data_IF_729480525512
#
_entry.id   IF_729480525512
#
_cell.length_a   1.000
_cell.length_b   1.000
_cell.length_c   1.000
_cell.angle_alpha   90.00
_cell.angle_beta   90.00
_cell.angle_gamma   90.00
#
_symmetry.space_group_name_H-M   'P 1'
#
loop_
_entity.id
_entity.type
_entity.pdbx_description
1 polymer ?
#
# COMPACT_ATOMS: atom_id res chain seq x y z
N UNK A 1 7.08 24.11 -3.50
CA UNK A 1 7.60 22.38 -3.82
C UNK A 1 7.89 22.39 -5.09
N UNK A 2 7.25 22.70 -6.26
CA UNK A 2 7.41 22.45 -7.57
C UNK A 2 9.46 22.24 -7.95
N UNK A 3 10.19 23.82 -7.39
CA UNK A 3 11.62 23.91 -8.21
C UNK A 3 12.48 22.61 -7.33
N UNK A 4 12.15 22.30 -6.45
CA UNK A 4 13.26 20.57 -6.17
C UNK A 4 13.51 19.81 -7.04
N UNK A 5 11.93 19.33 -7.81
CA UNK A 5 12.01 17.90 -8.69
C UNK A 5 13.29 18.73 -9.39
N UNK A 6 13.61 19.87 -9.84
CA UNK A 6 14.34 20.45 -10.99
C UNK A 6 15.84 20.30 -11.07
N UNK A 7 16.25 20.53 -9.40
CA UNK A 7 17.15 20.69 -8.78
C UNK A 7 18.49 19.32 -9.34
N UNK A 8 19.26 19.90 -9.46
CA UNK A 8 20.22 18.53 -10.38
C UNK A 8 20.81 18.21 -8.89
N UNK A 9 20.74 16.66 -9.12
CA UNK A 9 21.45 15.89 -7.99
C UNK A 9 20.82 15.70 -6.99
N UNK A 10 20.21 15.88 -7.22
CA UNK A 10 18.06 15.68 -5.95
C UNK A 10 18.57 14.43 -5.98
N UNK A 11 18.71 13.35 -5.07
CA UNK A 11 18.13 11.66 -5.23
C UNK A 11 17.04 11.49 -4.36
N UNK A 12 16.40 12.32 -3.26
CA UNK A 12 15.77 11.95 -2.43
C UNK A 12 14.71 13.28 -2.61
N UNK A 13 13.45 12.77 -2.52
CA UNK A 13 12.36 13.94 -2.25
C UNK A 13 11.43 13.65 -1.28
N UNK A 14 10.88 14.27 0.05
CA UNK A 14 9.92 14.01 0.90
C UNK A 14 8.88 14.95 0.25
N UNK A 15 7.92 14.94 0.26
CA UNK A 15 7.04 15.71 -0.31
C UNK A 15 5.48 15.70 0.69
N UNK A 16 4.61 16.69 0.60
CA UNK A 16 3.39 16.79 0.82
C UNK A 16 2.81 17.29 -0.57
N UNK A 17 1.97 16.86 -1.25
CA UNK A 17 1.39 17.65 -2.35
C UNK A 17 0.21 18.10 -2.63
N UNK A 18 -0.77 17.91 -1.57
CA UNK A 18 -2.22 18.50 -1.80
C UNK A 18 -3.05 18.01 -2.99
N UNK A 19 -2.37 17.34 -3.81
CA UNK A 19 -3.29 16.28 -4.45
C UNK A 19 -3.95 17.57 -6.03
N UNK A 20 -3.16 18.02 -6.38
CA UNK A 20 -3.34 19.11 -7.34
C UNK A 20 -4.19 18.05 -8.81
N UNK A 21 -4.90 18.85 -8.86
CA UNK A 21 -6.09 18.44 -10.02
C UNK A 21 -5.05 18.41 -11.36
N UNK A 22 -3.69 19.18 -11.47
CA UNK A 22 -3.21 18.97 -12.86
C UNK A 22 -1.56 19.37 -12.10
N UNK A 23 -0.72 18.69 -12.53
CA UNK A 23 0.73 19.51 -12.58
C UNK A 23 1.14 19.77 -13.77
N UNK A 24 0.67 21.07 -13.12
CA UNK A 24 0.84 22.38 -14.44
C UNK A 24 2.47 22.19 -14.84
N UNK A 25 3.56 21.71 -14.51
CA UNK A 25 4.34 21.59 -14.36
C UNK A 25 5.20 21.31 -15.91
N UNK A 26 5.99 22.01 -15.75
CA UNK A 26 7.06 22.04 -17.65
C UNK A 26 7.59 20.05 -17.39
N UNK A 27 6.80 19.06 -17.25
CA UNK A 27 7.20 18.08 -17.11
C UNK A 27 8.08 17.40 -18.27
N UNK A 28 7.19 17.92 -19.48
CA UNK A 28 7.21 17.56 -21.59
C UNK A 28 8.95 17.55 -21.66
N UNK A 29 9.82 18.93 -20.64
CA UNK A 29 11.32 19.08 -21.37
C UNK A 29 12.66 17.97 -21.23
N UNK A 30 12.41 17.84 -19.86
CA UNK A 30 13.82 17.05 -19.44
C UNK A 30 12.68 15.94 -18.78
N UNK A 31 13.29 14.60 -18.28
CA UNK A 31 13.72 13.41 -17.12
C UNK A 31 14.23 13.54 -16.52
N UNK A 32 13.77 13.64 -15.41
CA UNK A 32 15.02 13.52 -13.70
C UNK A 32 15.78 12.68 -13.30
N UNK A 33 16.43 12.23 -14.00
CA UNK A 33 17.40 10.80 -13.67
C UNK A 33 18.24 10.90 -12.57
N UNK A 34 18.32 11.81 -11.76
CA UNK A 34 19.10 11.46 -10.63
C UNK A 34 18.43 11.66 -8.97
N UNK A 35 16.26 11.68 -9.43
CA UNK A 35 15.84 11.23 -8.57
C UNK A 35 15.48 9.61 -8.24
N UNK A 36 15.68 9.20 -6.65
CA UNK A 36 15.65 7.68 -7.11
C UNK A 36 14.70 7.42 -5.86
N UNK A 37 14.42 8.51 -4.66
CA UNK A 37 13.76 7.94 -3.88
C UNK A 37 12.70 9.18 -3.56
N UNK A 38 11.46 8.68 -3.38
CA UNK A 38 10.09 9.03 -3.09
C UNK A 38 9.37 8.77 -1.96
N UNK A 39 9.34 9.68 -1.19
CA UNK A 39 8.23 9.71 -0.12
C UNK A 39 6.57 10.95 0.04
N UNK A 40 5.80 10.25 -0.82
CA UNK A 40 5.06 11.41 -0.90
C UNK A 40 3.75 11.04 -0.56
N UNK A 41 3.23 11.87 0.57
CA UNK A 41 1.79 12.19 0.94
C UNK A 41 1.03 13.44 0.04
N UNK A 42 -0.05 12.80 0.35
CA UNK A 42 -1.42 13.88 -0.38
C UNK A 42 -1.07 13.82 -1.57
N UNK A 43 -0.76 12.88 -2.66
CA UNK A 43 -1.47 13.14 -3.57
C UNK A 43 -2.08 11.26 -4.35
N UNK A 44 -3.19 11.79 -4.94
CA UNK A 44 -3.59 10.44 -5.92
C UNK A 44 -3.18 10.44 -6.98
N UNK A 45 -3.85 8.96 -7.74
CA UNK A 45 -3.03 8.01 -8.64
C UNK A 45 -2.39 8.87 -9.46
N UNK A 46 -3.08 9.77 -10.24
CA UNK A 46 -3.59 10.39 -12.04
C UNK A 46 -2.03 11.59 -11.92
N UNK A 47 -1.90 12.44 -10.69
CA UNK A 47 -0.80 13.28 -10.12
C UNK A 47 0.25 12.36 -9.78
N UNK A 48 0.43 11.75 -9.19
CA UNK A 48 1.38 10.38 -9.42
C UNK A 48 1.75 10.06 -10.02
N UNK A 49 1.08 9.74 -11.24
CA UNK A 49 1.61 9.03 -12.44
C UNK A 49 2.52 9.85 -13.87
N UNK A 50 1.87 11.13 -13.55
CA UNK A 50 2.63 12.55 -14.15
C UNK A 50 4.24 12.69 -13.59
N UNK A 51 3.81 12.93 -11.87
CA UNK A 51 5.28 12.39 -11.37
C UNK A 51 6.04 11.64 -11.76
N UNK A 52 5.68 10.43 -11.65
CA UNK A 52 6.67 9.28 -11.67
C UNK A 52 7.21 8.87 -13.49
N UNK A 53 6.59 9.70 -14.31
CA UNK A 53 6.80 9.39 -15.78
C UNK A 53 7.67 10.46 -15.83
N UNK A 54 8.03 12.08 -14.97
CA UNK A 54 8.93 13.02 -14.96
C UNK A 54 10.47 12.10 -14.20
N UNK A 55 10.10 11.07 -13.08
CA UNK A 55 11.13 10.52 -12.22
C UNK A 55 11.43 8.65 -12.65
N UNK A 56 11.30 8.65 -13.80
CA UNK A 56 11.25 6.92 -13.94
C UNK A 56 12.70 6.16 -13.50
N UNK A 57 13.39 7.18 -12.88
CA UNK A 57 14.62 6.11 -12.44
C UNK A 57 14.30 6.18 -10.57
N UNK A 58 13.13 6.28 -10.17
CA UNK A 58 12.54 5.65 -8.57
C UNK A 58 13.05 4.61 -8.18
N UNK A 59 13.57 4.09 -7.50
CA UNK A 59 13.69 2.59 -6.79
C UNK A 59 13.24 2.77 -5.84
N UNK A 60 13.32 3.61 -5.06
CA UNK A 60 12.06 4.05 -3.87
C UNK A 60 10.95 4.39 -3.80
N UNK A 61 9.56 4.53 -3.11
CA UNK A 61 8.33 5.30 -3.30
C UNK A 61 7.95 4.38 -1.82
N UNK A 62 7.62 5.54 -0.79
CA UNK A 62 6.51 5.62 0.12
C UNK A 62 5.48 6.35 -0.61
N UNK A 63 4.48 5.75 -0.49
CA UNK A 63 2.77 6.62 -1.17
C UNK A 63 1.82 6.50 0.32
N UNK A 64 1.56 7.50 0.91
CA UNK A 64 0.48 7.52 1.57
C UNK A 64 -0.61 8.02 0.50
N UNK A 65 -1.76 6.75 0.07
CA UNK A 65 -3.21 7.02 -0.42
C UNK A 65 -3.84 7.71 0.98
N UNK A 66 -4.12 9.07 0.03
CA UNK A 66 -5.17 9.79 1.15
C UNK A 66 -6.45 10.08 0.34
N UNK A 67 -7.56 10.47 0.87
CA UNK A 67 -8.86 9.93 0.89
C UNK A 67 -9.41 11.51 2.09
N UNK A 68 -9.37 12.57 1.61
CA UNK A 68 -10.27 13.76 2.30
C UNK A 68 -11.59 14.31 2.02
N UNK A 69 -12.65 13.49 2.55
CA UNK A 69 -14.12 13.56 2.76
C UNK A 69 -14.81 14.89 2.40
N UNK A 70 -13.64 16.10 2.64
CA UNK A 70 -13.81 17.22 2.62
C UNK A 70 -13.08 17.95 1.29
N UNK A 71 -12.76 17.12 0.54
CA UNK A 71 -12.20 18.17 -0.59
C UNK A 71 -12.95 18.06 -1.29
N UNK A 72 -12.78 19.78 -1.68
CA UNK A 72 -13.29 20.08 -3.34
C UNK A 72 -12.84 19.20 -4.72
N UNK A 73 -11.74 18.19 -4.29
CA UNK A 73 -11.40 18.22 -5.21
C UNK A 73 -12.02 17.13 -6.05
N UNK A 74 -12.30 16.94 -7.14
CA UNK A 74 -12.71 16.02 -8.30
C UNK A 74 -12.53 14.77 -8.42
N UNK A 75 -10.97 14.50 -8.02
CA UNK A 75 -10.40 13.62 -8.00
C UNK A 75 -9.85 12.91 -6.68
N UNK A 76 -10.51 13.97 -5.60
CA UNK A 76 -10.44 12.84 -4.59
C UNK A 76 -11.58 12.43 -4.27
N UNK A 77 -11.67 10.85 -4.52
CA UNK A 77 -12.90 10.25 -4.38
C UNK A 77 -12.50 8.87 -3.33
N UNK A 78 -13.62 8.64 -2.76
CA UNK A 78 -13.82 7.26 -1.95
C UNK A 78 -13.38 5.96 -2.47
N UNK A 79 -12.76 5.57 -3.96
CA UNK A 79 -12.72 5.09 -4.50
C UNK A 79 -10.90 4.38 -4.73
N UNK A 80 -11.04 3.69 -4.18
CA UNK A 80 -8.93 2.69 -4.45
C UNK A 80 -9.55 2.21 -5.58
N UNK A 81 -9.23 2.44 -6.51
CA UNK A 81 -8.79 1.41 -8.05
C UNK A 81 -7.85 1.06 -7.94
N UNK A 82 -7.59 -0.28 -7.23
CA UNK A 82 -6.22 -1.14 -7.50
C UNK A 82 -5.32 -1.34 -8.98
N UNK A 83 -6.05 -1.42 -10.06
CA UNK A 83 -5.59 -1.22 -11.28
C UNK A 83 -4.95 0.21 -11.80
N UNK A 84 -5.64 1.09 -11.29
CA UNK A 84 -5.31 2.90 -11.58
C UNK A 84 -3.88 2.41 -10.82
N UNK A 85 -3.64 1.96 -9.36
CA UNK A 85 -2.69 1.97 -8.82
C UNK A 85 -1.61 1.08 -9.54
N UNK A 86 -1.73 -0.20 -10.21
CA UNK A 86 -0.51 -0.62 -11.05
C UNK A 86 -0.40 0.00 -12.23
N UNK A 87 -1.19 0.54 -12.77
CA UNK A 87 -0.66 1.73 -13.76
C UNK A 87 -0.40 2.97 -14.01
N UNK A 88 -0.27 3.87 -12.80
CA UNK A 88 0.33 4.51 -11.95
C UNK A 88 1.60 4.26 -11.83
N UNK A 89 1.75 3.21 -10.40
CA UNK A 89 2.89 2.69 -10.66
C UNK A 89 4.22 1.59 -11.28
N UNK A 90 3.17 1.57 -12.93
CA UNK A 90 3.88 0.96 -13.82
C UNK A 90 5.15 2.08 -14.94
N UNK A 91 5.02 2.75 -14.51
CA UNK A 91 6.09 4.16 -14.76
C UNK A 91 7.54 4.11 -14.25
N UNK A 92 7.67 3.29 -13.34
CA UNK A 92 8.73 2.73 -12.68
C UNK A 92 9.27 1.67 -12.42
N UNK A 93 8.10 0.95 -12.91
CA UNK A 93 8.53 -0.97 -12.91
C UNK A 93 9.39 -1.64 -13.22
N UNK A 94 10.63 -1.04 -13.82
CA UNK A 94 11.77 -1.24 -14.25
C UNK A 94 12.73 -0.82 -13.15
N UNK A 95 12.41 0.25 -12.70
CA UNK A 95 13.58 0.62 -11.65
C UNK A 95 13.43 0.16 -9.85
N UNK A 96 11.88 0.75 -9.66
CA UNK A 96 10.73 0.09 -8.33
C UNK A 96 11.86 -1.28 -7.74
N UNK A 97 12.71 -0.67 -6.27
CA UNK A 97 12.90 -1.90 -5.80
C UNK A 97 12.60 -1.73 -4.43
N UNK A 98 11.92 -1.06 -4.01
CA UNK A 98 11.16 -0.59 -2.40
C UNK A 98 9.80 -0.04 -2.44
N UNK A 99 8.85 -0.68 -2.76
CA UNK A 99 7.24 0.17 -2.50
C UNK A 99 6.50 -0.05 -0.92
N UNK A 100 6.00 1.15 -0.40
CA UNK A 100 5.30 1.47 0.27
C UNK A 100 3.84 2.26 0.45
N UNK A 101 3.17 1.44 0.28
CA UNK A 101 1.59 2.22 0.01
C UNK A 101 1.00 1.76 1.30
N UNK A 102 0.83 3.15 1.75
CA UNK A 102 0.00 3.20 3.27
C UNK A 102 -1.67 4.03 2.72
N UNK A 103 -2.34 3.85 3.60
CA UNK A 103 -3.81 4.44 3.40
C UNK A 103 -4.36 5.19 4.43
N UNK A 104 -4.77 6.35 4.60
CA UNK A 104 -4.97 7.49 5.07
C UNK A 104 -6.34 7.86 4.98
N UNK A 105 -7.43 8.04 5.73
CA UNK A 105 -8.58 8.60 5.68
C UNK A 105 -8.89 9.76 6.57
N UNK A 106 -8.95 11.08 5.88
CA UNK A 106 -9.50 12.46 6.81
C UNK A 106 -10.57 12.43 7.01
N UNK A 107 -11.37 12.88 8.50
CA UNK A 107 -12.61 12.66 8.93
C UNK A 107 -12.83 13.88 9.77
N UNK A 108 -13.06 14.38 9.69
CA UNK A 108 -13.89 15.87 10.58
C UNK A 108 -14.63 15.75 11.37
N UNK A 109 -15.70 14.10 11.06
CA UNK A 109 -16.69 14.17 12.34
C UNK A 109 -16.70 12.68 12.60
N UNK A 110 -18.07 12.24 13.14
CA UNK A 110 -17.70 11.09 14.00
C UNK A 110 -18.63 10.09 12.82
N UNK A 111 -18.02 10.33 11.87
CA UNK A 111 -18.08 9.35 10.56
C UNK A 111 -17.39 8.79 9.92
N UNK A 112 -16.89 8.34 9.18
CA UNK A 112 -15.77 7.73 8.41
C UNK A 112 -16.24 7.54 7.06
N UNK A 113 -15.75 7.96 5.95
CA UNK A 113 -16.56 7.79 4.53
C UNK A 113 -16.28 6.41 4.38
N UNK A 114 -16.71 5.97 3.79
CA UNK A 114 -17.24 4.82 3.33
C UNK A 114 -16.20 4.24 1.57
N UNK A 115 -15.09 3.82 2.13
CA UNK A 115 -14.29 3.50 0.71
C UNK A 115 -14.54 2.28 0.34
N UNK A 116 -14.70 2.03 -1.48
CA UNK A 116 -14.78 1.36 -1.93
C UNK A 116 -13.55 1.14 -2.96
N UNK A 117 -12.99 0.02 -2.47
CA UNK A 117 -11.68 -0.97 -3.62
C UNK A 117 -12.14 -2.02 -4.03
N UNK A 118 -11.91 -1.56 -5.32
CA UNK A 118 -11.98 -2.56 -6.61
C UNK A 118 -10.76 -2.70 -6.82
N UNK A 119 -11.05 -3.88 -8.19
CA UNK A 119 -9.76 -4.63 -8.66
C UNK A 119 -8.90 -5.66 -7.90
N UNK A 120 -8.18 -5.24 -8.27
CA UNK A 120 -7.10 -5.97 -7.67
C UNK A 120 -5.33 -6.02 -7.94
N UNK A 121 -4.28 -5.88 -7.05
CA UNK A 121 -2.72 -5.46 -7.30
C UNK A 121 -2.09 -6.94 -7.91
N UNK A 122 -2.70 -7.58 -8.84
CA UNK A 122 -2.11 -8.89 -8.94
C UNK A 122 -1.35 -8.74 -10.02
N UNK A 123 -1.27 -7.16 -10.91
CA UNK A 123 -0.47 -6.67 -11.70
C UNK A 123 0.99 -6.37 -11.03
N UNK A 124 0.94 -6.22 -9.48
CA UNK A 124 2.39 -6.25 -8.88
C UNK A 124 3.43 -7.11 -9.36
N UNK A 125 3.05 -8.77 -9.90
CA UNK A 125 3.44 -9.53 -10.25
C UNK A 125 4.72 -9.48 -11.19
N UNK A 126 4.24 -8.26 -12.06
CA UNK A 126 5.03 -7.74 -13.43
C UNK A 126 6.78 -6.25 -12.95
N UNK A 127 6.39 -6.33 -11.78
CA UNK A 127 7.37 -5.71 -10.91
C UNK A 127 8.78 -6.36 -10.23
N UNK A 128 9.55 -6.89 -11.61
CA UNK A 128 11.02 -8.20 -11.43
C UNK A 128 11.58 -7.47 -10.14
N UNK A 129 11.66 -6.03 -10.11
CA UNK A 129 12.68 -5.69 -9.66
C UNK A 129 12.62 -5.55 -8.17
N UNK A 130 11.22 -5.59 -7.65
CA UNK A 130 11.01 -5.20 -6.50
C UNK A 130 11.09 -6.01 -5.47
N UNK A 131 11.87 -6.04 -4.16
CA UNK A 131 12.74 -6.62 -2.95
C UNK A 131 11.85 -6.32 -1.80
N UNK A 132 11.43 -5.27 -1.58
CA UNK A 132 10.68 -4.88 -0.31
C UNK A 132 9.42 -4.45 -0.65
N UNK A 133 8.27 -4.89 -0.43
CA UNK A 133 7.27 -4.24 -0.17
C UNK A 133 6.54 -4.34 1.34
N UNK A 134 5.83 -2.76 1.76
CA UNK A 134 5.08 -2.85 2.80
C UNK A 134 3.86 -2.40 2.10
N UNK A 135 2.54 -2.82 2.86
CA UNK A 135 1.50 -3.15 2.12
C UNK A 135 0.27 -3.36 2.69
N UNK A 136 -0.49 -2.25 3.02
CA UNK A 136 -1.94 -2.79 3.68
C UNK A 136 -2.89 -3.25 3.45
N UNK A 137 -3.16 -4.65 4.55
CA UNK A 137 -4.72 -5.55 4.30
C UNK A 137 -5.64 -5.19 3.31
N UNK A 138 -6.22 -3.88 3.41
CA UNK A 138 -7.08 -3.16 2.42
C UNK A 138 -6.74 -3.12 0.57
N UNK A 139 -5.35 -2.81 0.72
CA UNK A 139 -4.50 -2.92 -0.70
C UNK A 139 -4.31 -4.21 -0.97
N UNK A 140 -4.50 -5.77 -0.34
CA UNK A 140 -3.53 -6.53 -0.81
C UNK A 140 -5.04 -7.66 -1.28
N UNK A 141 -6.04 -7.23 -0.35
CA UNK A 141 -7.55 -8.12 -0.73
C UNK A 141 -8.55 -7.44 -0.24
N UNK A 142 -8.44 -5.84 -0.26
CA UNK A 142 -9.91 -5.11 0.09
C UNK A 142 -10.33 -5.33 1.40
N UNK A 143 -11.38 -4.42 1.99
CA UNK A 143 -11.58 -4.49 3.07
C UNK A 143 -12.56 -6.09 3.62
N UNK A 144 -13.16 -6.60 2.39
CA UNK A 144 -13.76 -7.87 2.84
C UNK A 144 -13.17 -8.91 2.39
N UNK A 145 -12.16 -9.48 2.70
CA UNK A 145 -11.12 -10.86 2.39
C UNK A 145 -11.72 -11.93 2.17
N UNK A 146 -12.01 -11.76 0.69
CA UNK A 146 -12.98 -12.93 -0.28
C UNK A 146 -12.61 -14.50 -0.26
N UNK A 147 -13.14 -15.32 -0.24
CA UNK A 147 -12.40 -16.71 -0.33
C UNK A 147 -11.70 -16.96 -1.44
N UNK A 148 -10.37 -16.65 -2.03
CA UNK A 148 -10.29 -16.70 -2.80
C UNK A 148 -8.88 -15.85 -3.66
N UNK A 149 -8.36 -14.53 -2.50
CA UNK A 149 -7.59 -14.01 -2.47
C UNK A 149 -6.46 -14.40 -1.79
N UNK A 150 -5.56 -14.79 -2.51
CA UNK A 150 -3.94 -15.60 -1.95
C UNK A 150 -3.13 -14.40 -2.30
N UNK A 151 -2.28 -14.13 -1.02
CA UNK A 151 -1.33 -12.88 -0.94
C UNK A 151 -0.49 -13.57 -2.30
N UNK A 152 0.14 -15.11 -2.54
CA UNK A 152 1.19 -15.11 -3.98
C UNK A 152 0.17 -14.88 -5.01
N UNK A 153 -0.80 -14.65 -5.02
CA UNK A 153 -1.20 -13.86 -6.76
C UNK A 153 -0.97 -12.22 -6.59
N UNK A 154 -0.77 -11.78 -5.54
CA UNK A 154 -0.74 -10.34 -5.78
C UNK A 154 1.35 -9.95 -5.46
N UNK A 155 2.18 -10.63 -5.05
CA UNK A 155 3.38 -10.38 -4.12
C UNK A 155 3.72 -10.96 -6.17
N UNK A 156 5.16 -10.21 -5.76
CA UNK A 156 5.89 -10.18 -7.32
C UNK A 156 6.88 -11.49 -6.57
N UNK A 157 7.67 -12.08 -7.61
CA UNK A 157 7.92 -13.53 -7.17
C UNK A 157 9.87 -13.71 -6.62
N UNK A 158 10.20 -12.31 -6.95
CA UNK A 158 11.82 -12.11 -5.87
C UNK A 158 11.34 -11.12 -5.28
N UNK A 159 10.19 -10.75 -4.34
CA UNK A 159 9.92 -10.18 -3.15
C UNK A 159 10.88 -10.89 -1.82
N UNK A 160 11.76 -9.93 -1.65
CA UNK A 160 13.01 -10.50 -0.19
C UNK A 160 11.95 -10.34 1.15
N UNK A 161 11.18 -9.57 1.27
CA UNK A 161 10.69 -8.51 2.37
C UNK A 161 9.67 -8.17 2.21
N UNK A 162 8.54 -8.96 3.20
CA UNK A 162 6.83 -8.53 3.06
C UNK A 162 6.84 -7.79 4.44
N UNK A 163 6.30 -6.31 4.35
CA UNK A 163 5.64 -6.34 5.74
C UNK A 163 4.17 -6.18 5.14
N UNK A 164 3.25 -6.25 6.03
CA UNK A 164 1.74 -6.23 5.72
C UNK A 164 1.33 -5.73 6.82
N UNK A 165 0.64 -4.87 6.99
CA UNK A 165 0.41 -3.99 7.72
C UNK A 165 -1.49 -3.50 8.09
N UNK A 166 -1.95 -3.54 9.17
CA UNK A 166 -3.30 -2.85 9.66
C UNK A 166 -3.50 -1.57 9.47
N UNK A 167 -2.43 -0.71 8.89
CA UNK A 167 -2.49 0.86 8.56
C UNK A 167 -3.79 0.61 7.28
N UNK A 168 -4.41 1.79 7.32
CA UNK A 168 -6.05 2.20 6.53
C UNK A 168 -6.94 1.73 7.09
N UNK A 169 -7.56 2.25 8.09
CA UNK A 169 -8.72 1.94 8.94
C UNK A 169 -9.88 2.39 8.69
N UNK A 170 -11.26 1.73 8.36
CA UNK A 170 -11.88 2.58 8.72
C UNK A 170 -12.83 1.64 9.53
N UNK A 171 -13.14 2.00 11.06
CA UNK A 171 -13.91 1.59 11.61
C UNK A 171 -15.15 1.59 11.40
N UNK A 172 -15.82 2.43 11.32
CA UNK A 172 -17.51 2.33 11.28
C UNK A 172 -17.59 3.58 10.23
N UNK A 173 -18.20 2.88 8.94
CA UNK A 173 -18.91 3.87 7.76
C UNK A 173 -20.17 3.97 7.13
N UNK A 174 -20.82 5.20 6.51
CA UNK A 174 -21.96 4.92 5.82
C UNK A 174 -21.56 4.56 4.59
N UNK A 175 -22.15 3.29 4.35
CA UNK A 175 -22.22 2.94 2.72
C UNK A 175 -23.28 3.76 2.00
N UNK A 176 -22.92 4.32 1.05
CA UNK A 176 -23.80 5.16 -0.35
C UNK A 176 -25.31 4.57 -0.05
N UNK A 177 -26.42 5.66 0.58
CA UNK A 177 -27.35 4.83 0.19
C UNK A 177 -27.88 4.10 1.02
N UNK A 178 -27.62 3.76 2.34
CA UNK A 178 -27.93 3.06 4.09
C UNK A 178 -27.82 4.76 5.03
N UNK A 179 -29.02 4.33 5.72
CA UNK A 179 -29.18 4.66 6.95
C UNK A 179 -28.49 4.31 7.77
N UNK A 180 -28.18 2.82 7.74
CA UNK A 180 -27.08 2.45 9.26
C UNK A 180 -25.40 2.07 8.61
N UNK A 181 -24.88 2.70 9.63
CA UNK A 181 -23.55 2.28 10.38
C UNK A 181 -22.86 0.85 9.61
N UNK A 182 -22.01 0.74 9.32
CA UNK A 182 -21.42 -0.16 8.96
C UNK A 182 -19.93 -0.66 9.04
N UNK A 183 -19.40 -1.23 10.14
CA UNK A 183 -17.67 -2.00 9.92
C UNK A 183 -17.58 -2.30 8.92
N UNK A 184 -16.57 -1.19 8.13
CA UNK A 184 -16.48 -2.02 6.60
C UNK A 184 -14.68 -3.03 6.86
N UNK A 185 -14.16 -3.04 7.07
CA UNK A 185 -13.26 -3.94 7.79
C UNK A 185 -13.39 -4.97 8.17
N UNK A 186 -13.30 -6.64 7.72
CA UNK A 186 -13.84 -7.71 7.81
C UNK A 186 -12.45 -8.12 8.20
N UNK A 187 -11.19 -7.99 8.36
CA UNK A 187 -9.81 -8.69 8.93
C UNK A 187 -10.03 -8.96 10.00
N UNK A 188 -10.68 -9.94 10.66
CA UNK A 188 -10.63 -10.41 11.74
C UNK A 188 -9.13 -11.39 11.94
N UNK A 189 -8.77 -11.76 12.94
CA UNK A 189 -7.81 -12.58 13.34
C UNK A 189 -7.64 -14.09 12.01
N UNK A 190 -8.70 -14.62 12.59
CA UNK A 190 -9.01 -16.22 12.17
C UNK A 190 -8.83 -15.81 10.47
N UNK A 191 -9.11 -14.83 9.89
CA UNK A 191 -8.91 -14.42 8.36
C UNK A 191 -7.64 -14.36 8.04
N UNK A 192 -6.87 -13.39 8.74
CA UNK A 192 -5.51 -12.90 8.80
C UNK A 192 -4.60 -14.23 8.67
N UNK A 193 -4.67 -15.26 9.91
CA UNK A 193 -4.26 -16.42 9.99
C UNK A 193 -4.33 -17.24 8.79
N UNK A 194 -5.53 -17.24 7.79
CA UNK A 194 -6.09 -18.39 6.91
C UNK A 194 -4.98 -17.79 5.85
N UNK A 195 -5.00 -16.53 5.67
CA UNK A 195 -4.43 -15.99 4.42
C UNK A 195 -2.98 -16.01 4.26
N UNK A 196 -2.73 -16.00 5.75
CA UNK A 196 -1.11 -16.22 5.81
C UNK A 196 -0.46 -17.61 5.60
N UNK A 197 -1.14 -18.44 6.45
CA UNK A 197 -0.85 -19.95 6.32
C UNK A 197 -1.04 -20.45 4.73
N UNK A 198 -2.11 -19.79 4.01
CA UNK A 198 -2.24 -20.51 2.71
C UNK A 198 -0.87 -19.88 2.00
N UNK A 199 -0.22 -18.68 2.10
CA UNK A 199 0.75 -18.29 1.48
C UNK A 199 1.71 -19.35 2.00
N UNK A 200 2.73 -19.34 3.22
CA UNK A 200 3.33 -20.33 4.02
C UNK A 200 2.69 -21.54 3.81
N UNK A 201 2.39 -21.88 3.29
CA UNK A 201 2.22 -23.21 2.83
C UNK A 201 3.16 -23.58 1.68
N UNK A 202 3.25 -22.62 0.56
CA UNK A 202 3.76 -22.63 -0.66
C UNK A 202 4.67 -21.47 -0.84
N UNK A 203 5.37 -21.28 0.18
CA UNK A 203 6.23 -19.52 0.18
C UNK A 203 7.48 -20.21 -0.53
N UNK A 204 8.15 -21.65 -0.38
CA UNK A 204 9.47 -21.89 -0.66
C UNK A 204 9.65 -22.07 -2.28
N UNK A 205 8.06 -22.42 -2.93
CA UNK A 205 7.89 -22.59 -4.24
C UNK A 205 7.62 -21.32 -5.02
N UNK A 206 6.87 -20.80 -4.33
CA UNK A 206 6.03 -19.56 -5.16
C UNK A 206 6.80 -17.71 -4.72
N UNK A 207 7.19 -18.20 -3.89
CA UNK A 207 8.61 -16.94 -3.88
C UNK A 207 9.73 -17.24 -3.20
N UNK A 208 10.71 -17.88 -3.90
CA UNK A 208 11.68 -18.44 -3.34
C UNK A 208 12.96 -17.78 -2.54
N UNK A 209 12.56 -16.17 -3.21
CA UNK A 209 13.52 -15.01 -2.62
C UNK A 209 13.26 -14.68 -1.31
N UNK A 210 12.02 -14.91 -0.91
CA UNK A 210 11.37 -14.33 0.51
C UNK A 210 12.51 -14.91 2.03
N UNK A 211 12.79 -13.63 1.85
CA UNK A 211 14.02 -13.75 3.32
C UNK A 211 12.79 -13.73 4.88
N UNK A 212 12.18 -12.84 4.93
CA UNK A 212 10.98 -12.33 5.97
C UNK A 212 9.75 -11.56 5.59
N UNK A 213 8.91 -12.58 6.44
CA UNK A 213 7.33 -11.73 6.43
C UNK A 213 7.50 -10.91 8.23
N UNK A 214 6.82 -9.92 7.56
CA UNK A 214 6.43 -8.57 8.84
C UNK A 214 5.17 -8.45 8.96
N UNK A 215 4.87 -8.40 10.17
CA UNK A 215 3.43 -8.00 10.58
C UNK A 215 3.57 -6.64 11.03
N UNK A 216 2.99 -5.90 10.84
CA UNK A 216 2.83 -4.48 11.39
C UNK A 216 1.37 -4.36 11.56
N UNK A 217 1.01 -4.03 13.24
CA UNK A 217 -0.02 -4.02 14.19
C UNK A 217 0.16 -2.73 14.87
N UNK A 218 -0.75 -1.69 14.28
CA UNK A 218 -0.45 -0.05 14.53
C UNK A 218 -2.03 -0.22 15.36
N UNK A 219 -3.21 -0.92 14.76
CA UNK A 219 -4.77 -0.60 14.86
C UNK A 219 -5.19 -2.08 15.13
N UNK A 220 -4.65 -3.05 14.92
CA UNK A 220 -5.31 -4.27 15.83
C UNK A 220 -4.33 -4.67 17.08
N UNK A 221 -4.77 -3.23 17.93
CA UNK A 221 -4.08 -3.45 19.22
C UNK A 221 -5.27 -3.53 20.46
N UNK A 222 -5.97 -4.17 19.73
CA UNK A 222 -7.61 -5.28 20.57
C UNK A 222 -7.45 -6.57 20.52
N UNK A 223 -6.07 -7.05 19.92
CA UNK A 223 -6.27 -8.68 19.97
C UNK A 223 -5.54 -8.99 21.08
N UNK A 224 -5.89 -9.92 21.89
CA UNK A 224 -5.35 -10.26 22.55
C UNK A 224 -4.15 -10.82 22.84
N UNK A 225 -3.26 -11.32 24.08
CA UNK A 225 -1.93 -12.40 24.06
C UNK A 225 -1.98 -13.90 23.20
N UNK A 226 -3.00 -14.21 23.31
CA UNK A 226 -3.11 -15.59 22.07
C UNK A 226 -2.80 -15.31 20.97
N UNK A 227 -3.53 -14.37 20.24
CA UNK A 227 -3.33 -13.84 18.97
C UNK A 227 -2.11 -13.32 18.38
N UNK A 228 -1.42 -12.66 19.62
CA UNK A 228 0.26 -12.44 19.33
C UNK A 228 0.84 -13.70 19.88
N UNK A 229 0.84 -14.46 20.22
CA UNK A 229 1.23 -15.51 20.12
C UNK A 229 1.07 -16.63 18.94
N UNK A 230 0.04 -16.59 18.34
CA UNK A 230 0.06 -17.55 17.57
C UNK A 230 0.92 -17.29 16.11
N UNK A 231 0.94 -15.64 16.06
CA UNK A 231 2.19 -15.18 15.38
C UNK A 231 3.72 -15.96 15.13
N UNK A 232 4.01 -16.44 16.61
CA UNK A 232 5.43 -16.92 17.17
C UNK A 232 5.31 -18.17 16.80
N UNK A 233 4.15 -18.83 16.33
CA UNK A 233 3.94 -20.27 15.86
C UNK A 233 4.56 -20.81 14.52
N UNK A 234 4.49 -19.81 13.60
CA UNK A 234 3.89 -19.74 12.29
C UNK A 234 5.62 -20.41 11.57
N UNK A 235 6.84 -19.66 12.41
CA UNK A 235 8.19 -19.76 12.30
C UNK A 235 8.50 -21.13 12.14
N UNK A 236 8.51 -21.57 13.35
CA UNK A 236 8.50 -22.95 13.61
C UNK A 236 8.03 -23.64 12.31
N UNK A 237 6.85 -23.83 12.23
CA UNK A 237 5.82 -24.32 11.29
C UNK A 237 5.74 -24.50 9.74
N UNK A 238 6.52 -23.28 9.54
CA UNK A 238 6.69 -22.92 7.96
C UNK A 238 8.09 -22.22 7.60
N UNK A 239 8.77 -22.29 8.28
CA UNK A 239 10.38 -21.93 8.41
C UNK A 239 10.33 -20.48 7.55
N UNK A 240 10.06 -19.67 7.22
CA UNK A 240 9.89 -18.94 6.96
C UNK A 240 10.16 -17.73 8.29
N UNK A 241 11.32 -16.87 8.11
CA UNK A 241 10.83 -15.88 9.50
C UNK A 241 10.14 -14.99 9.67
N UNK A 242 9.09 -15.11 10.62
CA UNK A 242 8.00 -13.72 10.85
C UNK A 242 8.33 -12.81 12.04
N UNK A 243 8.44 -12.09 11.90
CA UNK A 243 8.24 -10.47 12.75
C UNK A 243 7.10 -9.77 13.24
N UNK A 244 6.63 -9.78 14.00
CA UNK A 244 5.52 -8.55 14.67
C UNK A 244 5.90 -7.93 15.20
N UNK A 245 5.54 -6.38 15.11
CA UNK A 245 5.86 -5.01 15.75
C UNK A 245 4.68 -4.60 15.68
N UNK A 246 4.74 -3.67 17.22
CA UNK A 246 4.15 -2.60 17.18
C UNK A 246 4.76 -1.57 16.81
N UNK A 247 4.04 -0.82 15.24
CA UNK A 247 4.91 0.15 14.19
C UNK A 247 5.94 -0.25 13.63
N UNK A 248 5.67 -0.10 12.28
CA UNK A 248 7.25 -0.40 11.59
C UNK A 248 7.34 0.86 11.90
N UNK A 249 9.44 1.32 12.04
CA UNK A 249 9.66 2.09 12.16
C UNK A 249 10.01 2.89 11.14
N UNK A 250 8.90 4.37 10.94
CA UNK A 250 8.97 5.35 10.01
C UNK A 250 10.70 5.84 9.41
#
# INVERSE_FOLDING_TARGET
MLPLFYLPNIRTITACLDNPNILSWPMHSHKQSSITCLDLSYIRERPLEELLSFTPFVRKLRWNWLHDDFSDNPFDTSVVDLDQIIATLGRVRNTLEDLTIEGLCLCHGTVVPFIDVRASLKGLRQFHHLKYLVISLPFLATFEPGVGVLIQDVLPENVERLAITDTFWPHESNPPGSESVVYQDQWEFPKIMIALKSFLHNWERSHPSSEILEIGVDQMDEWEKPDWDAFATLTPEYGLPIKVSKRFPT
#
